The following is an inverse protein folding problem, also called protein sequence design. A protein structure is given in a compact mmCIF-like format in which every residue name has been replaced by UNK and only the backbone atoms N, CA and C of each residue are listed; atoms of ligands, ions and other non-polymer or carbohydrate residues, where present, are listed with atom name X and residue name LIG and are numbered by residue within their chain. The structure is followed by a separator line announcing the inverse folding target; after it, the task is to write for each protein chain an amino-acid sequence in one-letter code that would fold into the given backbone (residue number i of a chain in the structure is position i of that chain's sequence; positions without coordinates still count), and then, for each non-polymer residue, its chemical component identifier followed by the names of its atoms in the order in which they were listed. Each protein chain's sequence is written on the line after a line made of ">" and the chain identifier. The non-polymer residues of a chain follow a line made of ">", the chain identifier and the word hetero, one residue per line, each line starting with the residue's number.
data_IF_199133976316
#
_entry.id   IF_199133976316
#
_cell.length_a   1.000
_cell.length_b   1.000
_cell.length_c   1.000
_cell.angle_alpha   90.00
_cell.angle_beta   90.00
_cell.angle_gamma   90.00
#
_symmetry.space_group_name_H-M   'P 1'
#
loop_
_entity.id
_entity.type
_entity.pdbx_description
1 polymer ?
#
# COMPACT_ATOMS: atom_id res chain seq x y z
N UNK A 1 5.31 -24.78 24.51
CA UNK A 1 6.00 -23.32 24.34
C UNK A 1 6.42 -22.61 23.10
N UNK A 2 5.39 -22.26 21.92
CA UNK A 2 5.85 -21.52 21.10
C UNK A 2 4.89 -20.57 20.32
N UNK A 3 5.09 -19.62 21.79
CA UNK A 3 4.42 -18.29 20.71
C UNK A 3 4.20 -17.91 19.55
N UNK A 4 3.20 -17.83 18.77
CA UNK A 4 3.33 -17.05 17.15
C UNK A 4 2.84 -15.75 17.89
N UNK A 5 4.05 -15.18 18.00
CA UNK A 5 4.19 -13.36 18.21
C UNK A 5 3.60 -13.04 16.64
N UNK A 6 2.04 -12.78 16.85
CA UNK A 6 1.38 -11.97 16.00
C UNK A 6 2.25 -11.12 15.29
N UNK A 7 2.19 -11.84 13.92
CA UNK A 7 2.42 -10.89 12.44
C UNK A 7 1.57 -9.48 12.43
N UNK A 8 1.97 -8.57 13.22
CA UNK A 8 0.66 -7.31 13.54
C UNK A 8 1.15 -6.55 12.23
N UNK A 9 0.22 -6.66 11.51
CA UNK A 9 0.01 -5.53 10.60
C UNK A 9 0.38 -4.25 11.40
N UNK A 10 1.50 -3.96 10.79
CA UNK A 10 2.43 -2.57 11.12
C UNK A 10 1.71 -1.58 11.39
N UNK A 11 1.21 -1.65 10.13
CA UNK A 11 -0.05 -0.12 9.85
C UNK A 11 -1.37 -0.63 9.06
N UNK A 12 -2.21 0.32 9.26
CA UNK A 12 -3.07 0.19 8.05
C UNK A 12 -4.03 1.46 8.13
N UNK A 13 -4.52 1.78 7.24
CA UNK A 13 -5.22 3.43 7.34
C UNK A 13 -5.68 3.28 5.64
N UNK A 14 -6.27 4.58 5.41
CA UNK A 14 -6.78 4.78 3.66
C UNK A 14 -5.82 5.51 3.69
N UNK A 15 -5.55 5.64 2.21
CA UNK A 15 -4.59 6.17 1.25
C UNK A 15 -5.09 5.86 0.31
N UNK A 16 -5.02 7.16 -0.79
CA UNK A 16 -4.75 7.49 -2.31
C UNK A 16 -4.00 6.86 -2.89
N UNK A 17 -4.81 5.60 -3.84
CA UNK A 17 -3.83 5.24 -4.78
C UNK A 17 -3.74 5.61 -6.10
N UNK A 18 -2.77 5.80 -6.79
CA UNK A 18 -3.23 6.36 -8.28
C UNK A 18 -2.85 5.24 -9.15
N UNK A 19 -4.37 4.68 -9.69
CA UNK A 19 -4.04 3.94 -11.10
C UNK A 19 -2.92 3.94 -12.10
N UNK A 20 -2.58 2.74 -12.08
CA UNK A 20 -1.01 2.83 -13.44
C UNK A 20 -1.73 3.30 -14.85
N UNK A 21 -2.66 2.19 -14.94
CA UNK A 21 -3.47 2.36 -16.68
C UNK A 21 -4.24 3.91 -16.65
N UNK A 22 -4.77 4.21 -15.64
CA UNK A 22 -5.47 5.47 -15.71
C UNK A 22 -5.25 6.33 -14.18
N UNK A 23 -5.09 7.49 -14.51
CA UNK A 23 -3.97 8.44 -13.33
C UNK A 23 -4.62 9.02 -12.57
N UNK A 24 -6.13 8.03 -12.03
CA UNK A 24 -7.16 8.88 -11.75
C UNK A 24 -6.40 7.85 -10.00
N UNK A 25 -6.94 8.69 -8.99
CA UNK A 25 -6.55 9.10 -7.83
C UNK A 25 -7.76 8.39 -7.19
N UNK A 26 -7.71 7.02 -5.95
CA UNK A 26 -8.55 6.34 -5.68
C UNK A 26 -8.03 5.89 -4.12
N UNK A 27 -9.38 6.20 -3.41
CA UNK A 27 -9.00 6.14 -1.69
C UNK A 27 -8.90 4.47 -1.59
N UNK A 28 -8.21 3.38 -1.05
CA UNK A 28 -8.06 2.14 -1.02
C UNK A 28 -7.69 2.23 1.07
N UNK A 29 -8.04 1.16 1.20
CA UNK A 29 -7.41 0.65 2.29
C UNK A 29 -6.16 -0.17 2.08
N UNK A 30 -5.25 0.23 2.95
CA UNK A 30 -3.96 -0.26 3.26
C UNK A 30 -3.79 -1.43 4.57
N UNK A 31 -2.97 -2.39 3.98
CA UNK A 31 -2.43 -3.17 5.37
C UNK A 31 -1.43 -3.40 4.81
N UNK A 32 -0.28 -3.26 5.75
CA UNK A 32 1.27 -2.87 5.69
C UNK A 32 1.37 -4.26 6.47
N UNK A 33 1.98 -5.04 6.30
CA UNK A 33 2.68 -6.54 6.87
C UNK A 33 4.51 -6.78 6.75
N UNK A 34 5.21 -7.11 7.17
CA UNK A 34 6.27 -7.07 7.22
C UNK A 34 6.89 -7.19 6.17
N UNK A 35 6.89 -8.07 4.58
CA UNK A 35 6.92 -8.48 3.33
C UNK A 35 5.99 -7.95 2.88
N UNK A 36 5.00 -7.43 2.82
CA UNK A 36 3.81 -7.09 1.99
C UNK A 36 3.03 -5.84 2.11
N UNK A 37 3.02 -5.09 1.10
CA UNK A 37 1.51 -4.13 1.27
C UNK A 37 0.56 -4.66 0.60
N UNK A 38 -0.41 -5.17 1.47
CA UNK A 38 -1.57 -4.90 0.75
C UNK A 38 -2.70 -4.21 0.86
N UNK A 39 -3.97 -4.15 -0.59
CA UNK A 39 -4.95 -2.89 -0.49
C UNK A 39 -5.97 -3.49 -1.02
N UNK A 40 -7.14 -2.65 -0.35
CA UNK A 40 -8.52 -3.79 -0.42
C UNK A 40 -9.40 -1.89 -0.48
N UNK A 41 -10.63 -2.10 -1.42
CA UNK A 41 -11.66 -1.56 -1.15
C UNK A 41 -12.09 -0.75 -0.13
N UNK A 42 -12.19 -1.59 1.28
CA UNK A 42 -13.03 -0.53 2.21
C UNK A 42 -11.69 -1.72 3.33
N UNK A 43 -11.90 -1.31 4.95
CA UNK A 43 -11.45 -1.85 6.01
C UNK A 43 -12.10 -3.34 5.91
N UNK A 44 -12.72 -3.87 5.65
CA UNK A 44 -13.99 -4.99 5.77
C UNK A 44 -13.24 -5.90 5.04
N UNK A 45 -11.76 -5.60 4.44
CA UNK A 45 -10.67 -6.38 4.01
C UNK A 45 -11.11 -7.74 3.06
N UNK A 46 -12.33 -7.61 2.36
CA UNK A 46 -13.16 -8.65 1.74
C UNK A 46 -12.40 -8.60 -0.03
N UNK A 47 -12.68 -6.93 -0.10
CA UNK A 47 -12.01 -7.25 -1.98
C UNK A 47 -10.68 -6.51 -1.76
N UNK A 48 -10.19 -7.64 -2.07
CA UNK A 48 -8.58 -7.41 -2.26
C UNK A 48 -8.35 -6.95 -4.24
N UNK A 49 -7.74 -5.68 -3.96
CA UNK A 49 -7.32 -5.10 -4.98
C UNK A 49 -5.81 -5.26 -5.57
N UNK A 50 -5.33 -5.61 -4.94
CA UNK A 50 -3.80 -5.90 -5.07
C UNK A 50 -3.04 -6.35 -3.90
N UNK A 51 -1.26 -6.80 -3.91
CA UNK A 51 -0.28 -6.60 -3.65
C UNK A 51 0.61 -6.21 -4.20
N UNK A 52 1.58 -5.68 -3.01
CA UNK A 52 3.18 -5.05 -2.82
C UNK A 52 4.05 -6.16 -2.54
N UNK A 53 4.53 -6.84 -3.09
CA UNK A 53 5.82 -7.36 -2.42
C UNK A 53 7.16 -6.41 -1.91
N UNK A 54 7.23 -6.38 -0.39
CA UNK A 54 8.25 -5.64 -0.24
C UNK A 54 9.78 -6.71 -0.04
N UNK A 55 10.09 -6.59 -1.41
CA UNK A 55 11.93 -7.02 -1.41
C UNK A 55 13.06 -5.86 -0.59
N UNK A 56 14.11 -6.42 -1.09
CA UNK A 56 15.21 -5.73 -0.51
C UNK A 56 15.58 -4.80 -2.06
N UNK A 57 14.90 -4.45 -2.99
CA UNK A 57 15.06 -3.96 -3.83
C UNK A 57 13.48 -2.72 -3.52
N UNK A 58 12.99 -2.87 -2.86
CA UNK A 58 12.11 -1.45 -2.68
C UNK A 58 12.27 -0.64 -1.72
N UNK A 59 12.15 0.50 -2.57
CA UNK A 59 12.72 1.97 -1.68
C UNK A 59 11.18 2.58 -1.96
N UNK A 60 11.46 3.74 -0.79
CA UNK A 60 10.06 4.25 -0.40
C UNK A 60 11.14 5.87 -0.82
N UNK A 61 10.18 7.10 -1.50
CA UNK A 61 10.47 7.95 -1.38
C UNK A 61 9.38 8.97 -1.30
N UNK A 62 10.02 10.10 -0.39
CA UNK A 62 8.95 10.97 0.04
C UNK A 62 8.97 12.50 -1.11
N UNK A 63 8.46 12.26 -2.08
CA UNK A 63 8.18 13.52 -3.15
C UNK A 63 7.35 14.53 -2.74
N UNK A 64 7.98 15.97 -2.76
CA UNK A 64 7.59 17.02 -2.15
C UNK A 64 6.69 17.44 -2.92
N UNK A 65 5.81 18.45 -2.69
CA UNK A 65 4.65 18.94 -3.70
C UNK A 65 4.69 19.92 -4.36
N UNK A 66 5.71 18.94 -5.73
CA UNK A 66 5.98 20.31 -6.36
C UNK A 66 5.25 19.72 -8.13
N UNK A 67 4.52 19.95 -8.43
CA UNK A 67 3.89 19.49 -10.06
C UNK A 67 3.86 17.90 -10.30
N UNK A 68 2.53 17.26 -10.36
CA UNK A 68 2.61 16.16 -10.78
C UNK A 68 2.79 16.01 -12.03
N UNK A 69 3.97 15.26 -12.29
CA UNK A 69 4.75 14.82 -13.42
C UNK A 69 3.70 13.49 -13.62
N UNK A 70 3.29 12.79 -14.78
CA UNK A 70 2.50 11.42 -14.80
C UNK A 70 3.37 10.56 -14.72
N UNK A 71 4.80 10.79 -14.47
CA UNK A 71 5.37 9.79 -13.92
C UNK A 71 5.62 8.77 -12.38
N UNK A 72 5.33 9.93 -11.51
CA UNK A 72 5.95 10.08 -10.45
C UNK A 72 5.25 9.08 -9.11
N UNK A 73 3.83 8.35 -9.56
CA UNK A 73 3.42 7.69 -8.09
C UNK A 73 2.77 6.21 -8.66
N UNK A 74 3.69 5.27 -8.55
CA UNK A 74 3.40 4.22 -8.81
C UNK A 74 3.43 3.64 -10.71
#
# INVERSE_FOLDING_TARGET
>A
MGQAFQMCCFLQGYMLKKGHKRKNWTERWFVLKPNIISYYVSEDLKDKKGDIILDGNCCVEVKGSKQKTIHDCL
#
